data_IF_849066922222
#
_entry.id   IF_849066922222
#
_cell.length_a   1.000
_cell.length_b   1.000
_cell.length_c   1.000
_cell.angle_alpha   90.00
_cell.angle_beta   90.00
_cell.angle_gamma   90.00
#
_symmetry.space_group_name_H-M   'P 1'
#
loop_
_entity.id
_entity.type
_entity.pdbx_description
1 polymer ?
#
# COMPACT_ATOMS: atom_id res chain seq x y z
N UNK A 1 -59.03 -10.09 29.78
CA UNK A 1 -58.55 -8.66 28.93
C UNK A 1 -57.44 -8.43 29.61
N UNK A 2 -56.33 -8.24 29.24
CA UNK A 2 -55.43 -8.53 27.54
C UNK A 2 -54.34 -9.30 27.62
N UNK A 3 -54.34 -10.29 26.72
CA UNK A 3 -52.87 -10.63 25.90
C UNK A 3 -52.03 -9.77 25.64
N UNK A 4 -51.51 -9.31 26.44
CA UNK A 4 -50.38 -8.03 26.37
C UNK A 4 -49.11 -8.79 26.96
N UNK A 5 -49.45 -9.27 28.09
CA UNK A 5 -48.08 -9.60 29.14
C UNK A 5 -47.63 -10.53 29.24
N UNK A 6 -47.42 -11.37 27.75
CA UNK A 6 -46.51 -12.58 27.87
C UNK A 6 -45.62 -12.32 26.80
N UNK A 7 -45.54 -11.28 26.41
CA UNK A 7 -43.84 -10.83 25.44
C UNK A 7 -43.34 -9.99 26.15
N UNK A 8 -42.70 -10.20 27.48
CA UNK A 8 -41.23 -9.72 28.06
C UNK A 8 -40.72 -10.42 28.37
N UNK A 9 -40.65 -12.23 28.37
CA UNK A 9 -39.90 -12.83 29.06
C UNK A 9 -39.08 -13.85 27.78
N UNK A 10 -38.80 -13.09 26.35
CA UNK A 10 -37.99 -14.02 25.65
C UNK A 10 -36.93 -13.32 24.74
N UNK A 11 -36.33 -12.05 25.19
CA UNK A 11 -35.50 -11.26 24.74
C UNK A 11 -34.73 -10.68 25.50
N UNK A 12 -33.62 -11.10 26.41
CA UNK A 12 -32.81 -10.67 27.59
C UNK A 12 -32.08 -11.66 28.58
N UNK A 13 -31.68 -13.05 27.14
CA UNK A 13 -31.11 -13.90 27.10
C UNK A 13 -30.34 -14.46 26.49
N UNK A 14 -30.17 -13.90 25.42
CA UNK A 14 -28.73 -13.86 24.19
C UNK A 14 -27.77 -12.29 24.02
N UNK A 15 -27.53 -12.08 25.37
CA UNK A 15 -26.72 -10.41 25.24
C UNK A 15 -25.80 -10.42 26.41
N UNK A 16 -25.01 -12.12 26.59
CA UNK A 16 -23.80 -12.16 27.33
C UNK A 16 -23.40 -13.08 27.04
N UNK A 17 -22.72 -13.27 25.49
CA UNK A 17 -21.98 -14.58 25.10
C UNK A 17 -21.28 -13.69 23.52
N UNK A 18 -20.87 -12.64 23.44
CA UNK A 18 -19.94 -11.72 22.60
C UNK A 18 -19.19 -10.83 23.16
N UNK A 19 -18.75 -11.60 23.71
CA UNK A 19 -17.32 -11.38 24.54
C UNK A 19 -16.20 -11.62 23.53
N UNK A 20 -15.43 -10.53 22.89
CA UNK A 20 -14.37 -11.22 21.94
C UNK A 20 -13.70 -12.05 22.12
N UNK A 21 -13.82 -13.20 21.07
CA UNK A 21 -13.40 -14.23 21.22
C UNK A 21 -11.69 -14.00 21.16
N UNK A 22 -10.93 -14.16 22.22
CA UNK A 22 -9.52 -13.96 22.49
C UNK A 22 -8.87 -14.23 21.15
N UNK A 23 -8.72 -12.85 20.19
CA UNK A 23 -7.75 -13.51 19.15
C UNK A 23 -6.53 -14.20 19.98
N UNK A 24 -6.25 -15.43 19.86
CA UNK A 24 -5.55 -16.52 20.52
C UNK A 24 -6.07 -17.54 20.61
N UNK A 25 -7.29 -18.49 20.11
CA UNK A 25 -7.45 -19.57 20.09
C UNK A 25 -7.48 -20.55 18.42
N UNK A 26 -6.92 -20.04 17.80
CA UNK A 26 -6.72 -21.04 16.79
C UNK A 26 -5.86 -21.80 16.69
N UNK A 27 -5.88 -23.09 16.93
CA UNK A 27 -5.22 -24.03 16.59
C UNK A 27 -4.30 -24.27 15.30
N UNK A 28 -4.25 -23.24 14.43
CA UNK A 28 -3.82 -23.27 13.34
C UNK A 28 -2.37 -22.88 13.12
N UNK A 29 -2.00 -23.34 12.05
CA UNK A 29 -0.45 -22.91 11.83
C UNK A 29 -1.08 -21.84 11.22
N UNK A 30 0.10 -20.19 11.80
CA UNK A 30 0.20 -18.95 11.16
C UNK A 30 1.20 -18.72 9.99
N UNK A 31 0.73 -18.48 8.76
CA UNK A 31 1.53 -18.33 7.81
C UNK A 31 2.56 -17.02 7.47
N UNK A 32 2.39 -16.33 8.66
CA UNK A 32 2.63 -15.16 8.69
C UNK A 32 3.64 -14.92 9.45
N UNK A 33 4.07 -15.56 10.34
CA UNK A 33 4.80 -15.21 11.78
C UNK A 33 5.75 -16.90 11.81
N UNK A 34 7.22 -16.81 12.34
CA UNK A 34 7.97 -18.16 12.66
C UNK A 34 8.88 -17.63 13.33
N UNK A 35 9.39 -18.20 14.46
CA UNK A 35 10.41 -17.40 15.56
C UNK A 35 11.44 -18.59 15.65
N UNK A 36 12.33 -18.64 15.79
CA UNK A 36 13.88 -19.80 16.34
C UNK A 36 14.03 -19.68 17.89
N UNK A 37 13.68 -20.47 18.73
CA UNK A 37 14.24 -20.45 20.26
C UNK A 37 15.07 -21.92 19.90
N UNK A 38 16.17 -22.10 21.00
CA UNK A 38 16.85 -22.95 21.40
C UNK A 38 18.04 -22.41 22.08
N UNK A 39 19.08 -23.81 22.99
CA UNK A 39 20.34 -23.03 23.14
C UNK A 39 21.69 -22.83 21.92
N UNK A 40 20.88 -23.19 20.71
CA UNK A 40 22.31 -23.25 19.60
C UNK A 40 21.71 -21.42 19.15
N UNK A 41 20.92 -20.87 19.37
CA UNK A 41 20.63 -19.58 19.13
C UNK A 41 20.94 -18.50 19.86
N UNK A 42 21.29 -17.47 19.46
CA UNK A 42 21.43 -16.53 20.16
C UNK A 42 19.85 -15.75 21.08
N UNK A 43 19.69 -15.97 22.43
CA UNK A 43 18.46 -16.30 23.32
C UNK A 43 17.79 -17.09 23.69
N UNK A 44 17.95 -17.64 23.60
CA UNK A 44 18.15 -19.26 24.03
C UNK A 44 16.48 -19.76 24.48
N UNK A 45 16.08 -20.80 25.45
CA UNK A 45 14.44 -21.08 25.41
C UNK A 45 13.86 -19.40 25.90
N UNK A 46 13.43 -18.55 24.67
CA UNK A 46 12.98 -17.40 25.22
C UNK A 46 11.93 -17.23 24.18
N UNK A 47 10.36 -16.91 24.49
CA UNK A 47 9.46 -16.12 23.90
C UNK A 47 9.60 -14.64 23.33
N UNK A 48 10.45 -14.17 23.89
CA UNK A 48 10.73 -12.90 22.79
C UNK A 48 12.27 -13.54 22.00
N UNK A 49 12.02 -14.25 21.33
CA UNK A 49 12.49 -15.57 20.05
C UNK A 49 12.99 -14.33 18.98
N UNK A 50 14.22 -14.51 18.14
CA UNK A 50 14.28 -13.87 17.09
C UNK A 50 13.25 -14.28 16.11
N UNK A 51 12.80 -13.29 15.45
CA UNK A 51 11.60 -13.58 14.16
C UNK A 51 12.36 -14.06 13.55
N UNK A 52 12.13 -14.70 12.35
CA UNK A 52 12.48 -15.03 11.34
C UNK A 52 12.19 -14.28 10.31
N UNK A 53 12.89 -13.73 8.97
CA UNK A 53 12.49 -13.02 7.73
C UNK A 53 11.26 -13.93 6.85
N UNK A 54 10.31 -13.29 7.01
CA UNK A 54 9.40 -13.84 6.08
C UNK A 54 9.12 -13.57 4.50
N UNK A 55 9.79 -14.10 3.67
CA UNK A 55 10.06 -14.37 2.69
C UNK A 55 8.64 -14.29 1.23
N UNK A 56 7.84 -15.21 1.95
CA UNK A 56 6.36 -15.16 1.28
C UNK A 56 5.52 -15.86 1.86
N UNK A 57 4.46 -15.98 1.95
CA UNK A 57 3.15 -16.39 2.70
C UNK A 57 3.90 -18.27 3.43
N UNK A 58 4.17 -18.22 4.33
CA UNK A 58 4.52 -19.34 5.05
C UNK A 58 5.67 -20.01 4.75
N UNK A 59 6.82 -19.32 4.18
CA UNK A 59 8.16 -18.97 3.97
C UNK A 59 8.67 -18.40 4.60
N UNK A 60 10.09 -18.39 5.39
CA UNK A 60 11.05 -17.90 5.77
C UNK A 60 12.03 -18.31 6.27
N UNK A 61 13.22 -17.11 6.39
CA UNK A 61 14.49 -17.26 6.50
C UNK A 61 15.28 -16.77 8.08
N UNK A 62 16.15 -17.29 8.33
CA UNK A 62 17.29 -16.86 9.25
C UNK A 62 18.57 -17.23 8.94
N UNK A 63 19.03 -16.18 9.17
CA UNK A 63 20.70 -16.24 9.09
C UNK A 63 21.12 -15.94 10.69
N UNK A 64 22.36 -16.94 11.18
CA UNK A 64 22.44 -16.91 12.41
C UNK A 64 23.78 -17.47 12.80
N UNK A 65 24.24 -17.63 13.88
CA UNK A 65 25.13 -18.67 14.47
C UNK A 65 24.40 -19.77 15.22
N UNK A 66 24.41 -20.73 15.08
CA UNK A 66 23.91 -22.21 15.69
C UNK A 66 25.00 -22.66 16.05
N UNK A 67 24.94 -23.16 17.49
CA UNK A 67 26.21 -23.87 18.23
C UNK A 67 25.72 -25.37 17.88
N UNK A 68 27.07 -26.14 17.69
CA UNK A 68 26.78 -27.32 17.62
C UNK A 68 26.38 -28.03 18.73
N UNK A 69 25.69 -29.32 18.44
CA UNK A 69 25.45 -29.99 19.44
C UNK A 69 24.35 -29.56 20.41
N UNK A 70 24.28 -28.46 20.28
CA UNK A 70 22.87 -27.84 20.86
C UNK A 70 21.72 -27.25 20.39
N UNK A 71 20.70 -28.08 21.27
CA UNK A 71 19.12 -28.23 20.46
C UNK A 71 18.52 -27.01 20.35
N UNK A 72 17.65 -26.71 19.17
CA UNK A 72 16.84 -25.79 18.60
C UNK A 72 15.58 -26.25 18.19
N UNK A 73 14.51 -25.28 18.03
CA UNK A 73 13.16 -25.70 17.55
C UNK A 73 12.77 -24.45 17.14
N UNK A 74 11.11 -24.62 16.20
CA UNK A 74 10.53 -23.24 16.25
C UNK A 74 8.99 -23.11 16.78
N UNK A 75 8.76 -21.81 16.89
CA UNK A 75 7.53 -21.53 17.03
C UNK A 75 6.92 -20.61 16.18
N UNK A 76 5.32 -20.55 16.83
CA UNK A 76 4.45 -20.31 15.67
C UNK A 76 3.68 -19.15 16.31
N UNK A 77 4.04 -18.79 17.39
CA UNK A 77 3.47 -17.51 18.19
C UNK A 77 4.53 -17.33 19.34
N UNK A 78 4.18 -15.99 19.98
CA UNK A 78 5.35 -15.52 21.07
C UNK A 78 4.31 -15.31 22.27
N UNK A 79 3.03 -15.73 22.24
CA UNK A 79 1.73 -14.86 23.14
C UNK A 79 1.92 -16.47 24.10
N UNK A 80 2.49 -17.34 23.74
CA UNK A 80 2.89 -18.89 25.11
C UNK A 80 3.61 -19.76 24.12
N UNK A 81 4.65 -21.12 24.79
CA UNK A 81 4.41 -22.13 24.60
C UNK A 81 3.87 -22.96 23.86
N UNK A 82 2.63 -22.73 22.78
CA UNK A 82 1.74 -23.66 22.26
C UNK A 82 1.56 -24.15 21.04
N UNK A 83 2.55 -23.31 19.71
CA UNK A 83 2.43 -23.66 18.89
C UNK A 83 3.64 -24.10 18.56
N UNK A 84 4.16 -25.23 18.22
CA UNK A 84 5.39 -25.70 18.49
C UNK A 84 5.66 -26.51 17.13
N UNK A 85 6.85 -25.71 16.18
CA UNK A 85 7.22 -26.95 14.67
C UNK A 85 8.58 -27.20 15.50
N UNK A 86 8.60 -28.65 15.00
CA UNK A 86 9.79 -29.36 15.78
C UNK A 86 10.30 -30.53 14.67
N UNK A 87 11.34 -30.84 14.84
CA UNK A 87 11.76 -32.87 14.46
C UNK A 87 10.73 -33.65 14.31
N UNK A 88 10.89 -34.18 13.17
CA UNK A 88 10.10 -35.45 13.48
C UNK A 88 10.93 -37.04 14.29
N UNK A 89 12.30 -36.33 13.94
CA UNK A 89 13.21 -37.43 15.09
C UNK A 89 13.68 -36.62 16.16
N UNK A 90 14.43 -37.55 17.44
CA UNK A 90 14.64 -36.93 18.60
C UNK A 90 15.61 -36.56 18.22
N UNK A 91 16.30 -35.01 18.28
CA UNK A 91 17.51 -34.59 18.57
C UNK A 91 18.40 -34.98 16.62
N UNK A 92 17.19 -34.33 16.14
CA UNK A 92 17.80 -34.46 14.67
C UNK A 92 18.94 -33.43 13.73
N UNK A 93 19.64 -34.05 13.38
CA UNK A 93 21.17 -33.59 13.21
C UNK A 93 20.67 -32.84 11.67
N UNK A 94 20.93 -31.81 11.42
CA UNK A 94 20.25 -31.33 9.94
C UNK A 94 21.94 -30.69 9.08
N UNK A 95 21.79 -31.38 8.24
CA UNK A 95 23.02 -31.49 7.00
C UNK A 95 22.73 -30.49 6.14
N UNK A 96 23.94 -29.70 5.99
CA UNK A 96 23.86 -28.66 4.57
C UNK A 96 23.48 -29.15 3.88
N UNK A 97 22.36 -28.24 3.19
CA UNK A 97 21.59 -28.60 1.66
C UNK A 97 20.76 -30.28 1.63
N UNK A 98 20.23 -30.90 2.69
CA UNK A 98 19.60 -31.72 2.97
C UNK A 98 18.29 -31.09 3.73
N UNK A 99 17.09 -31.62 3.11
CA UNK A 99 15.79 -31.43 3.32
C UNK A 99 15.80 -31.96 4.35
N UNK A 100 14.75 -31.61 5.24
CA UNK A 100 14.43 -31.92 7.09
C UNK A 100 12.83 -31.67 7.09
N UNK A 101 11.92 -33.12 7.90
CA UNK A 101 11.05 -33.05 7.64
C UNK A 101 10.30 -32.43 9.06
N UNK A 102 8.82 -31.21 9.21
CA UNK A 102 8.56 -30.73 10.56
C UNK A 102 7.22 -31.53 10.66
N UNK A 103 7.65 -31.29 12.38
CA UNK A 103 6.15 -31.65 12.87
C UNK A 103 5.69 -30.23 13.29
N UNK A 104 3.84 -30.38 13.55
CA UNK A 104 3.01 -29.14 14.04
C UNK A 104 2.46 -29.53 15.46
N UNK A 105 2.30 -29.18 16.25
CA UNK A 105 1.72 -29.18 17.82
C UNK A 105 1.16 -28.12 18.08
N UNK A 106 -0.43 -27.37 18.42
CA UNK A 106 -1.00 -26.89 19.26
C UNK A 106 -1.17 -27.85 20.00
N UNK A 107 -0.67 -27.44 21.61
CA UNK A 107 -0.51 -27.91 22.99
C UNK A 107 0.41 -27.27 23.41
N UNK A 108 -0.22 -26.57 24.62
CA UNK A 108 0.08 -25.49 25.88
C UNK A 108 1.39 -26.34 27.08
N UNK A 109 1.38 -27.42 26.86
CA UNK A 109 2.20 -28.98 27.56
C UNK A 109 2.77 -29.83 26.68
N UNK A 110 3.33 -29.69 25.62
CA UNK A 110 3.69 -30.83 24.46
C UNK A 110 4.62 -31.62 25.14
N UNK A 111 3.83 -33.18 25.14
CA UNK A 111 5.06 -34.30 25.89
C UNK A 111 6.56 -34.28 25.31
N UNK A 112 7.44 -34.62 26.16
CA UNK A 112 8.40 -34.55 25.83
C UNK A 112 8.69 -35.65 24.69
N UNK A 113 8.11 -36.67 24.44
CA UNK A 113 7.93 -37.65 23.90
C UNK A 113 7.81 -36.43 22.47
N UNK A 114 6.95 -36.01 21.99
CA UNK A 114 6.55 -35.12 20.74
C UNK A 114 7.74 -33.77 20.62
N UNK A 115 8.54 -33.27 21.88
CA UNK A 115 8.86 -31.97 21.92
C UNK A 115 10.45 -32.29 21.31
N UNK A 116 10.36 -32.53 20.13
CA UNK A 116 11.86 -33.15 18.89
C UNK A 116 12.63 -32.00 18.96
N UNK A 117 13.95 -31.96 18.86
CA UNK A 117 14.40 -30.73 18.32
C UNK A 117 15.46 -31.07 17.53
N UNK A 118 15.98 -30.28 16.76
CA UNK A 118 16.95 -29.91 15.84
C UNK A 118 18.66 -29.34 16.30
N UNK A 119 19.59 -30.56 15.70
CA UNK A 119 20.87 -29.82 16.38
C UNK A 119 21.96 -29.75 14.80
N UNK A 120 22.92 -29.03 15.03
CA UNK A 120 24.02 -29.40 13.82
C UNK A 120 25.33 -29.65 14.41
N UNK A 121 26.14 -30.04 13.82
CA UNK A 121 27.20 -30.78 13.87
C UNK A 121 28.50 -29.74 14.22
N UNK A 122 28.39 -28.89 13.35
CA UNK A 122 29.80 -27.59 13.66
C UNK A 122 29.17 -26.22 13.77
N UNK A 123 29.52 -25.40 14.69
CA UNK A 123 29.61 -24.04 15.12
C UNK A 123 29.88 -23.25 13.76
N UNK A 124 28.80 -22.57 13.32
CA UNK A 124 28.83 -21.59 12.06
C UNK A 124 27.60 -20.63 12.19
N UNK A 125 28.03 -19.38 11.10
CA UNK A 125 26.31 -18.89 10.57
C UNK A 125 26.04 -20.03 9.58
N UNK A 126 24.48 -20.13 9.71
CA UNK A 126 24.18 -20.74 8.68
C UNK A 126 22.63 -20.07 8.30
N UNK A 127 22.53 -20.07 6.84
CA UNK A 127 21.23 -19.38 6.49
C UNK A 127 20.50 -20.79 6.24
N UNK A 128 19.27 -20.37 7.07
CA UNK A 128 18.00 -21.56 6.92
C UNK A 128 16.64 -20.84 6.53
N UNK A 129 16.22 -21.57 5.63
CA UNK A 129 14.60 -21.47 5.19
C UNK A 129 13.73 -22.57 5.64
N UNK A 130 12.44 -22.44 6.11
CA UNK A 130 11.61 -23.44 6.45
C UNK A 130 10.38 -22.82 5.52
N UNK A 131 9.79 -23.76 4.80
CA UNK A 131 8.69 -23.50 4.21
C UNK A 131 7.37 -24.28 5.06
N UNK A 132 6.61 -23.72 5.47
CA UNK A 132 5.42 -24.14 6.51
C UNK A 132 4.17 -24.59 5.86
N UNK A 133 4.24 -24.78 3.92
CA UNK A 133 3.53 -24.80 3.16
C UNK A 133 3.76 -26.83 2.86
N UNK A 134 4.94 -26.68 2.54
CA UNK A 134 5.56 -28.39 2.42
C UNK A 134 5.81 -28.65 3.96
N UNK A 135 5.76 -28.08 4.92
CA UNK A 135 6.52 -28.76 6.70
C UNK A 135 8.01 -29.32 6.48
N UNK A 136 8.93 -28.46 5.85
CA UNK A 136 10.19 -28.39 6.00
C UNK A 136 11.15 -27.80 6.14
N UNK A 137 12.31 -27.93 6.61
CA UNK A 137 13.23 -26.94 6.67
C UNK A 137 14.70 -27.25 5.58
N UNK A 138 15.47 -26.13 5.40
CA UNK A 138 16.69 -26.55 5.07
C UNK A 138 17.88 -25.65 5.12
N UNK A 139 19.14 -26.14 5.84
CA UNK A 139 20.05 -25.07 6.08
C UNK A 139 21.48 -24.95 5.21
N UNK A 140 22.04 -24.07 4.85
CA UNK A 140 23.26 -23.88 4.17
C UNK A 140 24.00 -23.20 4.65
N UNK A 141 25.52 -23.13 5.21
CA UNK A 141 26.69 -21.91 5.64
C UNK A 141 26.14 -20.94 5.14
N UNK A 142 26.21 -19.89 6.18
CA UNK A 142 25.79 -18.35 5.54
C UNK A 142 27.23 -18.05 4.47
N UNK A 143 26.93 -17.29 3.66
CA UNK A 143 27.41 -16.62 2.94
C UNK A 143 28.53 -15.87 3.57
N UNK A 144 29.82 -15.33 2.91
CA UNK A 144 30.30 -14.51 3.41
C UNK A 144 29.14 -13.21 3.30
N UNK A 145 29.94 -12.12 4.60
CA UNK A 145 28.88 -10.90 4.06
C UNK A 145 29.56 -10.61 2.59
N UNK A 146 27.91 -9.97 1.74
CA UNK A 146 28.01 -9.58 0.59
C UNK A 146 28.51 -8.03 0.43
N UNK A 147 29.82 -7.98 -0.25
CA UNK A 147 29.30 -6.43 -0.66
C UNK A 147 28.65 -5.82 -1.89
N UNK A 148 27.71 -4.95 -1.76
CA UNK A 148 26.79 -4.43 -2.53
C UNK A 148 27.54 -3.88 -3.61
N UNK A 149 27.09 -3.58 -4.93
CA UNK A 149 27.51 -2.59 -5.87
C UNK A 149 27.27 -1.43 -5.84
N UNK A 150 27.64 -0.32 -6.39
CA UNK A 150 27.24 0.77 -6.41
C UNK A 150 26.40 1.16 -7.78
N UNK A 151 26.48 -0.03 -8.57
CA UNK A 151 25.76 -0.15 -9.98
C UNK A 151 25.50 -1.28 -9.69
N UNK A 152 24.13 -1.37 -10.51
CA UNK A 152 23.04 -2.59 -11.05
C UNK A 152 23.22 -2.92 -12.32
N UNK A 153 23.45 -3.79 -13.18
CA UNK A 153 22.82 -3.99 -14.36
C UNK A 153 22.00 -5.10 -14.51
N UNK A 154 20.74 -5.09 -14.85
CA UNK A 154 19.57 -6.02 -15.72
C UNK A 154 20.13 -6.60 -16.53
N UNK A 155 20.00 -8.22 -16.91
CA UNK A 155 19.96 -8.75 -18.29
C UNK A 155 19.44 -9.81 -18.68
N UNK A 156 19.11 -10.54 -19.75
CA UNK A 156 18.87 -12.07 -20.05
C UNK A 156 17.83 -12.17 -20.85
N UNK A 157 17.34 -13.49 -21.44
CA UNK A 157 16.63 -13.87 -22.30
C UNK A 157 14.89 -13.31 -22.34
N UNK A 158 14.37 -12.41 -21.40
CA UNK A 158 13.68 -12.20 -21.33
C UNK A 158 13.40 -10.71 -21.96
N UNK A 159 14.85 -9.58 -21.50
CA UNK A 159 14.89 -8.48 -22.27
C UNK A 159 15.94 -8.83 -23.58
N UNK A 160 15.71 -9.31 -24.24
CA UNK A 160 16.61 -10.03 -25.22
C UNK A 160 18.00 -10.01 -25.18
N UNK A 161 18.66 -10.07 -24.16
CA UNK A 161 19.92 -9.79 -23.86
C UNK A 161 20.34 -9.20 -23.92
N UNK A 162 19.61 -7.41 -23.86
CA UNK A 162 20.01 -6.39 -23.71
C UNK A 162 20.41 -6.07 -22.36
N UNK A 163 21.73 -5.27 -22.09
CA UNK A 163 21.80 -4.72 -20.65
C UNK A 163 21.47 -3.43 -20.62
N UNK A 164 20.82 -3.47 -19.22
CA UNK A 164 20.39 -2.22 -18.80
C UNK A 164 20.90 -1.50 -17.32
N UNK A 165 21.54 -0.56 -17.33
CA UNK A 165 21.47 -0.06 -16.14
C UNK A 165 20.55 0.19 -15.41
N UNK A 166 20.60 -0.36 -14.02
CA UNK A 166 19.12 0.58 -13.05
C UNK A 166 19.76 1.45 -12.68
N UNK A 167 18.29 2.91 -12.86
CA UNK A 167 18.72 3.65 -11.89
C UNK A 167 18.59 3.42 -10.43
N UNK A 168 19.65 4.20 -10.04
CA UNK A 168 19.30 4.63 -8.66
C UNK A 168 18.97 5.87 -8.23
N UNK A 169 17.71 5.67 -6.83
CA UNK A 169 17.51 7.12 -6.42
C UNK A 169 17.35 7.04 -5.04
N UNK A 170 18.84 8.07 -5.37
CA UNK A 170 19.39 8.35 -3.98
C UNK A 170 20.28 7.63 -3.38
N UNK A 171 20.24 7.21 -1.83
CA UNK A 171 20.49 6.51 -1.42
C UNK A 171 18.96 5.08 -0.65
N UNK A 172 18.22 5.52 -1.75
CA UNK A 172 16.72 4.58 -0.91
C UNK A 172 17.33 3.25 -1.84
N UNK A 173 16.83 3.37 -3.23
CA UNK A 173 16.49 1.68 -3.89
C UNK A 173 17.43 2.15 -5.15
N UNK A 174 17.36 1.03 -5.82
CA UNK A 174 17.10 1.12 -7.62
C UNK A 174 16.40 0.58 -7.95
N UNK A 175 15.70 1.11 -9.32
CA UNK A 175 14.19 0.83 -9.40
C UNK A 175 14.16 1.07 -11.10
N UNK A 176 13.63 -0.04 -11.83
CA UNK A 176 13.16 -0.12 -13.35
C UNK A 176 12.10 -0.64 -13.71
N UNK A 177 11.28 -0.01 -14.15
CA UNK A 177 10.45 -0.52 -15.06
C UNK A 177 10.29 -1.13 -16.27
N UNK A 178 10.16 -2.41 -17.01
CA UNK A 178 10.26 -2.62 -17.97
C UNK A 178 9.74 -3.62 -18.82
N UNK A 179 9.57 -4.40 -20.02
CA UNK A 179 8.78 -4.88 -20.38
C UNK A 179 9.29 -6.39 -21.19
N UNK A 180 8.54 -7.56 -19.90
CA UNK A 180 9.36 -8.88 -20.19
C UNK A 180 8.91 -10.10 -21.35
N UNK A 181 9.56 -10.92 -21.71
CA UNK A 181 9.01 -11.69 -22.90
C UNK A 181 9.22 -13.03 -21.71
N UNK A 182 8.60 -14.28 -21.98
CA UNK A 182 9.23 -15.27 -21.26
C UNK A 182 10.59 -15.96 -21.03
N UNK A 183 11.33 -16.01 -20.34
CA UNK A 183 12.91 -16.33 -20.37
C UNK A 183 13.39 -16.32 -18.60
N UNK A 184 14.19 -15.70 -18.70
CA UNK A 184 14.81 -14.72 -17.52
C UNK A 184 15.74 -13.74 -17.15
N UNK A 185 15.60 -13.00 -16.38
CA UNK A 185 16.51 -12.10 -16.01
C UNK A 185 17.94 -12.09 -15.12
N UNK A 186 18.54 -11.68 -15.24
CA UNK A 186 19.49 -11.74 -13.93
C UNK A 186 20.19 -10.28 -13.67
N UNK A 187 20.08 -9.86 -12.30
CA UNK A 187 21.84 -8.56 -12.10
C UNK A 187 22.97 -9.34 -12.12
N UNK A 188 23.70 -8.06 -12.48
CA UNK A 188 25.24 -8.22 -12.18
C UNK A 188 25.37 -6.78 -12.46
N UNK A 189 27.24 -6.63 -11.23
CA UNK A 189 27.32 -5.49 -11.00
C UNK A 189 28.89 -4.85 -12.35
N UNK A 190 28.51 -5.19 -13.97
CA UNK A 190 29.73 -4.84 -14.70
C UNK A 190 28.49 -4.73 -16.15
N UNK A 191 28.96 -3.90 -16.87
CA UNK A 191 27.93 -3.19 -18.12
C UNK A 191 27.87 -4.49 -19.06
N UNK A 192 29.27 -5.47 -18.80
CA UNK A 192 29.72 -6.75 -19.64
C UNK A 192 29.69 -7.91 -19.15
N UNK A 193 29.35 -8.75 -19.55
CA UNK A 193 29.78 -10.22 -18.75
C UNK A 193 31.38 -10.19 -18.73
N UNK A 194 32.09 -10.34 -18.11
CA UNK A 194 33.81 -10.73 -18.18
C UNK A 194 33.85 -11.70 -16.49
N UNK A 195 35.14 -12.04 -16.71
CA UNK A 195 35.57 -12.87 -15.76
C UNK A 195 35.78 -12.59 -14.19
N UNK A 196 35.32 -11.10 -14.51
CA UNK A 196 35.18 -10.08 -13.13
C UNK A 196 33.82 -9.73 -12.48
N UNK A 197 32.61 -10.29 -13.45
CA UNK A 197 31.75 -9.90 -13.42
C UNK A 197 30.99 -10.63 -11.99
N UNK A 198 30.08 -10.12 -10.87
CA UNK A 198 29.48 -11.26 -9.64
C UNK A 198 28.18 -10.88 -10.34
N UNK A 199 27.23 -11.85 -10.50
CA UNK A 199 25.84 -12.10 -10.27
C UNK A 199 25.05 -12.23 -9.59
N UNK A 200 24.09 -11.37 -8.92
CA UNK A 200 23.33 -11.60 -8.06
C UNK A 200 21.82 -12.20 -8.20
N UNK A 201 21.47 -13.59 -7.76
CA UNK A 201 20.44 -14.32 -7.91
C UNK A 201 19.52 -14.26 -7.08
N UNK A 202 18.04 -14.96 -7.42
CA UNK A 202 17.58 -15.07 -6.02
C UNK A 202 18.46 -16.27 -5.23
N UNK A 203 17.71 -16.59 -4.09
CA UNK A 203 18.27 -17.05 -2.86
C UNK A 203 17.83 -19.01 -3.11
N UNK A 204 16.90 -19.06 -3.68
CA UNK A 204 16.20 -20.31 -4.57
C UNK A 204 16.26 -20.30 -6.29
N UNK A 205 16.34 -21.74 -6.55
CA UNK A 205 16.47 -22.19 -7.86
C UNK A 205 15.12 -21.85 -8.20
N UNK A 206 14.68 -21.58 -9.77
CA UNK A 206 13.87 -21.21 -10.31
C UNK A 206 13.09 -20.66 -9.96
N UNK A 207 13.12 -19.55 -9.17
CA UNK A 207 12.06 -18.76 -8.70
C UNK A 207 11.73 -17.61 -9.77
N UNK A 208 10.25 -17.56 -9.80
CA UNK A 208 9.70 -16.26 -10.52
C UNK A 208 10.10 -15.03 -10.14
N UNK A 209 10.62 -13.66 -11.23
CA UNK A 209 10.78 -12.26 -10.55
C UNK A 209 9.98 -11.76 -10.01
N UNK A 210 8.22 -12.57 -10.42
CA UNK A 210 7.52 -11.81 -9.10
C UNK A 210 7.27 -12.46 -7.85
N UNK A 211 7.92 -13.61 -7.76
CA UNK A 211 8.21 -14.26 -6.52
C UNK A 211 8.28 -13.32 -4.99
N UNK A 212 7.23 -13.44 -4.02
CA UNK A 212 7.62 -12.90 -2.86
C UNK A 212 7.37 -11.50 -2.65
N UNK A 213 5.82 -11.67 -4.10
CA UNK A 213 4.96 -9.90 -3.45
C UNK A 213 4.89 -9.76 -2.07
N UNK A 214 5.47 -8.58 -1.75
CA UNK A 214 5.57 -7.55 -0.73
C UNK A 214 6.36 -8.15 0.26
N UNK A 215 7.35 -9.12 0.26
CA UNK A 215 8.26 -9.14 0.66
C UNK A 215 10.14 -8.88 -0.03
N UNK A 216 10.55 -8.39 0.49
CA UNK A 216 11.94 -7.86 0.54
C UNK A 216 12.65 -9.54 0.72
N UNK A 217 13.55 -9.92 -0.02
CA UNK A 217 14.20 -10.89 -0.35
C UNK A 217 15.87 -10.64 -0.57
N UNK A 218 16.38 -11.78 0.04
CA UNK A 218 18.03 -11.33 0.26
C UNK A 218 18.42 -12.21 -1.15
N UNK A 219 19.29 -11.41 -1.78
CA UNK A 219 20.26 -12.16 -3.07
C UNK A 219 21.13 -12.99 -2.79
N UNK A 220 21.21 -14.59 -3.44
CA UNK A 220 22.31 -15.19 -3.69
C UNK A 220 23.78 -13.94 -4.14
N UNK A 221 25.19 -14.44 -4.34
CA UNK A 221 26.53 -14.02 -5.24
C UNK A 221 26.58 -14.44 -5.98
N UNK A 222 26.86 -15.12 -7.07
CA UNK A 222 27.96 -16.02 -7.55
C UNK A 222 28.56 -15.43 -8.65
N UNK A 223 29.49 -15.95 -8.75
CA UNK A 223 30.66 -15.27 -10.65
C UNK A 223 30.45 -16.24 -11.62
N UNK A 224 29.75 -17.48 -11.27
CA UNK A 224 29.10 -18.51 -12.07
C UNK A 224 28.56 -17.79 -13.64
N UNK A 225 29.23 -17.83 -14.98
CA UNK A 225 28.45 -16.75 -16.08
C UNK A 225 27.21 -17.72 -16.42
N UNK A 226 26.83 -19.26 -16.21
CA UNK A 226 25.86 -19.75 -16.65
C UNK A 226 24.55 -19.47 -16.00
N UNK A 227 24.86 -18.94 -14.93
CA UNK A 227 23.73 -18.41 -13.23
C UNK A 227 22.53 -17.79 -14.55
N UNK A 228 21.52 -18.15 -14.48
CA UNK A 228 20.19 -17.93 -14.77
C UNK A 228 19.79 -16.50 -14.25
N UNK A 229 19.46 -16.23 -12.78
CA UNK A 229 18.63 -15.40 -12.00
C UNK A 229 17.46 -15.82 -12.16
N UNK A 230 16.05 -14.81 -11.98
CA UNK A 230 14.91 -14.95 -12.28
C UNK A 230 14.38 -15.65 -13.20
N UNK A 231 13.45 -16.53 -13.26
CA UNK A 231 12.53 -17.09 -14.15
C UNK A 231 11.54 -15.46 -14.94
N UNK A 232 11.25 -15.56 -15.98
CA UNK A 232 9.90 -14.83 -16.04
C UNK A 232 8.91 -16.12 -17.02
N UNK A 233 8.28 -16.22 -15.88
CA UNK A 233 6.36 -17.01 -16.46
C UNK A 233 5.99 -16.39 -17.73
N UNK A 234 5.88 -15.31 -17.44
CA UNK A 234 4.43 -14.83 -18.20
C UNK A 234 5.23 -13.88 -18.51
N UNK A 235 4.68 -13.46 -20.45
CA UNK A 235 4.97 -11.86 -20.55
C UNK A 235 4.02 -10.94 -19.86
N UNK A 236 5.08 -9.76 -19.98
CA UNK A 236 4.30 -8.72 -19.56
C UNK A 236 4.87 -7.16 -19.01
N UNK A 237 4.50 -6.38 -18.35
CA UNK A 237 5.52 -5.41 -17.81
C UNK A 237 5.69 -5.79 -16.48
N UNK A 238 6.65 -5.29 -16.18
CA UNK A 238 7.67 -5.89 -14.42
C UNK A 238 8.27 -4.55 -13.68
N UNK A 239 8.40 -4.25 -12.80
CA UNK A 239 9.10 -3.57 -11.96
C UNK A 239 9.99 -3.68 -10.61
N UNK A 240 11.06 -3.80 -11.17
CA UNK A 240 12.17 -4.54 -10.44
C UNK A 240 12.86 -3.06 -9.25
N UNK A 241 12.96 -3.40 -7.81
CA UNK A 241 13.55 -3.01 -6.72
C UNK A 241 14.91 -3.05 -5.91
N UNK A 242 15.58 -3.01 -5.78
CA UNK A 242 16.28 -2.78 -5.26
C UNK A 242 17.40 -2.35 -3.87
N UNK A 243 16.60 -2.37 -2.43
CA UNK A 243 16.64 -1.43 -1.00
C UNK A 243 18.26 -1.20 -1.09
N UNK A 244 18.78 0.14 -1.04
CA UNK A 244 20.07 0.58 -0.63
C UNK A 244 20.68 0.34 0.81
N UNK A 245 19.68 0.05 1.84
CA UNK A 245 19.70 0.17 3.16
C UNK A 245 19.73 -1.16 3.58
N UNK A 246 19.05 -2.33 2.97
CA UNK A 246 19.45 -4.17 3.35
C UNK A 246 19.77 -4.78 2.21
N UNK A 247 19.83 -4.63 0.83
CA UNK A 247 19.96 -4.81 -0.52
C UNK A 247 19.07 -6.09 -0.94
N UNK A 248 18.39 -5.76 -0.12
CA UNK A 248 16.93 -6.98 -0.56
C UNK A 248 16.16 -6.55 -1.90
N UNK A 249 15.75 -7.14 -2.69
CA UNK A 249 15.21 -7.16 -3.90
C UNK A 249 13.88 -6.85 -3.90
N UNK A 250 12.66 -6.52 -4.90
CA UNK A 250 11.66 -6.72 -5.08
C UNK A 250 11.11 -6.79 -6.34
N UNK A 251 10.53 -8.26 -6.92
CA UNK A 251 9.81 -7.99 -8.60
C UNK A 251 8.33 -8.06 -8.88
N UNK A 252 7.81 -7.08 -9.09
CA UNK A 252 6.20 -7.34 -9.28
C UNK A 252 5.76 -7.11 -11.08
N UNK A 253 5.26 -8.07 -11.04
CA UNK A 253 4.49 -8.21 -12.26
C UNK A 253 3.46 -6.66 -12.40
N UNK A 254 3.86 -5.73 -13.44
CA UNK A 254 2.99 -4.57 -13.43
C UNK A 254 1.33 -4.78 -13.70
N UNK A 255 0.33 -4.40 -13.54
CA UNK A 255 -1.06 -4.52 -13.70
C UNK A 255 -1.32 -3.01 -13.27
N UNK A 256 -2.35 -2.24 -14.54
CA UNK A 256 -2.10 -0.75 -14.23
C UNK A 256 -3.78 -0.67 -12.87
N UNK A 257 -3.63 -0.01 -12.09
CA UNK A 257 -4.83 0.20 -10.81
C UNK A 257 -5.93 1.32 -11.68
N UNK A 258 -6.78 0.56 -11.12
CA UNK A 258 -7.97 1.36 -11.72
C UNK A 258 -8.76 2.63 -10.87
N UNK A 259 -7.94 2.62 -9.54
CA UNK A 259 -8.54 3.46 -8.32
C UNK A 259 -6.87 3.93 -8.05
N UNK A 260 -6.58 4.86 -7.36
CA UNK A 260 -5.83 5.64 -6.02
C UNK A 260 -6.64 6.79 -5.37
N UNK A 261 -6.42 7.14 -4.38
CA UNK A 261 -7.23 8.16 -3.75
C UNK A 261 -6.27 9.06 -3.06
N UNK A 262 -6.49 10.68 -2.78
CA UNK A 262 -5.74 11.78 -2.79
C UNK A 262 -6.02 11.78 -1.05
N UNK A 263 -5.34 12.21 -0.16
CA UNK A 263 -5.38 12.28 0.89
C UNK A 263 -5.05 12.92 1.91
N UNK A 264 -4.52 14.37 2.87
CA UNK A 264 -4.16 14.88 3.29
C UNK A 264 -5.03 15.55 4.35
N UNK A 265 -3.90 16.63 5.01
CA UNK A 265 -4.58 17.72 5.42
C UNK A 265 -4.98 19.06 5.02
N UNK A 266 -4.42 19.14 3.49
CA UNK A 266 -4.57 20.02 2.77
C UNK A 266 -5.51 19.44 2.01
N UNK A 267 -6.35 18.71 1.83
CA UNK A 267 -7.51 17.92 1.37
C UNK A 267 -8.82 18.85 1.63
N UNK A 268 -9.93 19.51 0.96
CA UNK A 268 -11.26 19.29 1.69
C UNK A 268 -11.51 19.01 2.73
N UNK A 269 -11.86 17.96 3.00
CA UNK A 269 -11.64 16.90 4.26
C UNK A 269 -10.39 16.02 4.71
N UNK A 270 -9.54 16.42 5.52
CA UNK A 270 -8.59 16.41 6.15
C UNK A 270 -8.69 14.74 6.48
N UNK A 271 -7.37 14.35 6.05
CA UNK A 271 -7.43 13.11 6.08
C UNK A 271 -8.45 12.19 6.15
N UNK A 272 -8.79 12.00 5.46
CA UNK A 272 -10.33 11.68 4.94
C UNK A 272 -10.43 10.82 3.62
N UNK A 273 -10.28 9.34 3.57
CA UNK A 273 -10.79 8.72 2.11
C UNK A 273 -11.46 8.38 2.06
N UNK A 274 -12.85 7.66 3.62
CA UNK A 274 -13.84 7.18 3.02
C UNK A 274 -15.22 7.93 2.68
N UNK A 275 -15.05 9.08 2.46
CA UNK A 275 -16.17 9.67 1.79
C UNK A 275 -15.75 9.83 0.27
N UNK A 276 -16.77 9.19 0.05
CA UNK A 276 -16.29 9.19 -2.08
C UNK A 276 -16.42 10.86 -2.56
N UNK A 277 -15.99 12.03 -1.52
CA UNK A 277 -16.26 13.41 -2.15
C UNK A 277 -14.65 13.76 -2.30
N UNK A 278 -14.51 13.61 -3.95
CA UNK A 278 -13.51 14.43 -4.26
C UNK A 278 -12.11 13.73 -4.10
N UNK A 279 -11.73 12.55 -3.81
CA UNK A 279 -10.85 12.16 -3.38
C UNK A 279 -9.74 11.21 -4.52
N UNK A 280 -10.90 10.76 -5.01
CA UNK A 280 -10.58 9.04 -6.15
C UNK A 280 -9.65 10.15 -7.78
N UNK A 281 -9.03 9.30 -7.96
CA UNK A 281 -8.28 9.64 -9.43
C UNK A 281 -9.01 8.47 -10.79
N UNK A 282 -9.18 9.62 -11.48
CA UNK A 282 -9.77 8.93 -12.37
C UNK A 282 -8.88 8.41 -13.73
N UNK A 283 -8.92 7.11 -14.41
CA UNK A 283 -8.12 6.72 -15.33
C UNK A 283 -8.09 7.53 -16.51
N UNK A 284 -6.85 7.88 -16.73
CA UNK A 284 -6.74 8.45 -18.26
C UNK A 284 -6.99 7.59 -19.43
N UNK A 285 -7.89 7.82 -20.25
CA UNK A 285 -8.26 7.09 -21.78
C UNK A 285 -6.90 6.79 -22.52
N UNK A 286 -6.45 7.79 -22.51
CA UNK A 286 -5.37 7.84 -23.67
C UNK A 286 -3.88 6.92 -23.05
N UNK A 287 -4.07 7.20 -21.84
CA UNK A 287 -2.83 5.97 -21.33
C UNK A 287 -3.39 4.87 -19.83
N UNK A 288 -3.55 3.79 -20.26
CA UNK A 288 -3.97 2.73 -19.21
C UNK A 288 -3.06 3.11 -18.01
N UNK A 289 -1.75 3.40 -18.16
CA UNK A 289 -1.06 3.48 -16.29
C UNK A 289 -0.77 4.77 -15.73
N UNK A 290 -1.64 5.38 -16.32
CA UNK A 290 -1.78 7.10 -15.47
C UNK A 290 -3.06 7.04 -14.51
N UNK A 291 -3.48 7.29 -13.79
CA UNK A 291 -4.52 8.14 -12.87
C UNK A 291 -4.45 9.57 -12.95
N UNK A 292 -5.51 10.65 -13.35
CA UNK A 292 -5.06 11.84 -12.96
C UNK A 292 -6.81 12.36 -12.01
N UNK A 293 -6.31 13.21 -10.79
CA UNK A 293 -7.12 13.77 -9.85
C UNK A 293 -6.89 15.58 -10.56
N UNK A 294 -7.95 15.85 -10.28
CA UNK A 294 -8.05 17.59 -10.13
C UNK A 294 -9.16 17.75 -9.04
N UNK A 295 -8.39 19.31 -8.42
CA UNK A 295 -8.80 19.80 -7.21
C UNK A 295 -8.55 20.57 -6.55
N UNK A 296 -9.18 20.80 -5.45
CA UNK A 296 -8.54 22.12 -4.94
C UNK A 296 -7.75 20.94 -3.78
N UNK A 297 -6.26 22.05 -3.44
CA UNK A 297 -5.78 22.10 -2.36
C UNK A 297 -5.38 23.19 -1.73
N UNK A 298 -5.33 23.15 -0.02
CA UNK A 298 -5.14 23.90 0.46
C UNK A 298 -4.63 23.89 1.71
N UNK A 299 -4.11 24.68 2.60
CA UNK A 299 -3.41 24.93 3.95
C UNK A 299 -4.51 24.72 5.00
N UNK A 300 -4.95 23.30 5.59
CA UNK A 300 -5.43 22.88 6.46
C UNK A 300 -6.26 23.73 7.67
N UNK A 301 -7.06 24.26 8.14
CA UNK A 301 -7.22 25.42 9.31
C UNK A 301 -6.68 25.50 10.10
N UNK A 302 -6.21 25.74 11.20
CA UNK A 302 -6.10 25.68 12.76
C UNK A 302 -6.69 24.63 13.18
N UNK A 303 -5.46 23.95 14.26
CA UNK A 303 -5.36 22.20 14.24
C UNK A 303 -5.81 21.44 13.23
N UNK A 304 -5.92 21.85 12.31
CA UNK A 304 -5.47 20.14 11.51
C UNK A 304 -4.24 19.54 11.42
N UNK A 305 -4.21 18.42 11.59
CA UNK A 305 -2.45 17.79 11.66
C UNK A 305 -1.89 17.59 10.18
N UNK A 306 -0.76 18.24 10.40
CA UNK A 306 0.07 18.23 8.56
C UNK A 306 -0.92 19.00 7.66
N UNK A 307 -1.18 20.44 7.94
CA UNK A 307 -2.47 20.84 6.76
C UNK A 307 -1.69 21.10 5.79
N UNK A 308 -0.55 20.89 5.60
CA UNK A 308 -0.13 21.09 4.34
C UNK A 308 0.51 20.53 3.41
N UNK A 309 0.13 18.90 3.93
CA UNK A 309 0.44 18.00 3.11
C UNK A 309 -0.45 16.76 2.98
N UNK A 310 -0.32 15.94 1.82
CA UNK A 310 -0.63 14.61 1.51
C UNK A 310 0.25 13.35 1.43
N UNK A 311 -0.57 12.46 0.97
CA UNK A 311 -0.32 11.17 0.30
C UNK A 311 -1.29 10.54 -0.27
N UNK A 312 -0.74 9.25 -1.66
CA UNK A 312 -1.90 8.46 -2.48
C UNK A 312 -2.02 7.45 -2.25
N UNK A 313 -3.28 6.95 -1.61
CA UNK A 313 -3.30 5.82 -1.11
C UNK A 313 -3.48 4.87 -2.66
N UNK A 314 -3.28 4.01 -2.39
CA UNK A 314 -3.48 2.56 -3.58
C UNK A 314 -4.58 1.97 -3.14
N UNK A 315 -5.23 1.57 -2.10
CA UNK A 315 -6.71 1.11 -1.91
C UNK A 315 -7.50 2.08 -0.53
N UNK A 316 -8.48 2.06 -0.15
CA UNK A 316 -9.34 2.71 1.25
C UNK A 316 -8.53 2.37 2.09
N UNK A 317 -7.46 2.08 2.66
CA UNK A 317 -6.96 1.30 3.80
C UNK A 317 -5.63 2.63 3.97
N UNK A 318 -5.41 2.09 5.07
CA UNK A 318 -3.89 2.56 5.57
C UNK A 318 -2.88 1.87 5.65
N UNK A 319 -3.38 0.52 5.64
CA UNK A 319 -2.29 -0.86 5.85
C UNK A 319 -2.00 -1.57 4.47
N UNK A 320 -2.66 -0.63 3.63
CA UNK A 320 -2.04 -1.05 2.45
C UNK A 320 -1.15 -0.64 1.38
N UNK A 321 -0.69 -1.17 0.84
CA UNK A 321 0.44 -0.93 -0.62
C UNK A 321 0.10 1.19 -0.38
N UNK A 322 0.30 2.45 -0.40
CA UNK A 322 0.56 3.58 -0.19
C UNK A 322 1.69 4.04 -1.46
N UNK A 323 1.73 5.37 -1.94
CA UNK A 323 2.71 5.80 -2.43
C UNK A 323 2.89 7.33 -1.59
N UNK A 324 4.01 7.05 -1.45
CA UNK A 324 5.39 8.17 -1.08
C UNK A 324 6.25 8.83 -1.86
N UNK A 325 6.65 9.83 -1.14
CA UNK A 325 8.05 10.55 -1.90
C UNK A 325 9.18 9.81 -1.02
N UNK A 326 10.04 10.10 -1.67
CA UNK A 326 11.24 9.72 -1.01
C UNK A 326 11.64 10.28 0.33
N UNK A 327 11.03 11.42 0.47
CA UNK A 327 11.97 12.42 1.60
C UNK A 327 10.30 12.82 2.00
N UNK A 328 10.42 13.32 3.37
CA UNK A 328 9.41 13.98 3.89
C UNK A 328 9.12 15.39 3.33
N UNK A 329 8.38 15.99 3.32
CA UNK A 329 7.59 17.36 2.82
C UNK A 329 8.14 17.56 1.66
N UNK A 330 8.96 16.75 0.76
CA UNK A 330 8.99 16.66 -0.61
C UNK A 330 7.77 17.75 -1.80
N UNK A 331 8.23 18.84 -2.11
CA UNK A 331 6.98 19.44 -2.81
C UNK A 331 6.06 19.10 -3.58
N UNK A 332 5.11 19.18 -4.23
CA UNK A 332 4.09 18.07 -4.86
C UNK A 332 4.50 19.70 -6.15
N UNK A 333 5.44 19.30 -7.19
CA UNK A 333 5.71 20.34 -8.15
C UNK A 333 6.64 19.31 -9.04
N UNK A 334 6.27 20.01 -10.90
CA UNK A 334 6.57 18.74 -11.30
C UNK A 334 6.49 17.03 -11.81
N UNK A 335 7.47 16.64 -12.47
CA UNK A 335 7.33 15.13 -12.14
C UNK A 335 8.79 14.66 -11.40
N UNK A 336 7.91 14.01 -10.02
CA UNK A 336 8.71 13.02 -8.81
C UNK A 336 8.53 11.64 -9.12
N UNK A 337 9.42 10.49 -8.95
CA UNK A 337 9.65 9.73 -8.38
C UNK A 337 8.61 8.98 -7.31
N UNK A 338 7.43 7.97 -6.90
CA UNK A 338 6.88 7.46 -6.53
C UNK A 338 7.50 6.55 -5.46
N UNK A 339 7.47 6.16 -4.01
CA UNK A 339 8.00 4.50 -3.55
C UNK A 339 6.89 4.06 -3.23
N UNK A 340 6.86 2.57 -3.29
CA UNK A 340 5.97 1.60 -2.50
C UNK A 340 6.60 0.33 -1.63
N UNK A 341 8.04 1.11 -1.84
CA UNK A 341 8.92 -0.18 -0.77
C UNK A 341 9.27 0.99 0.36
N UNK A 342 10.72 0.12 0.66
CA UNK A 342 10.99 0.39 2.06
C UNK A 342 11.29 1.69 2.39
N UNK A 343 11.08 1.92 3.82
CA UNK A 343 11.26 3.22 4.31
C UNK A 343 9.75 4.22 5.04
N UNK A 344 9.66 5.19 5.64
CA UNK A 344 8.87 5.43 6.35
C UNK A 344 7.46 6.29 5.96
N UNK A 345 6.41 6.60 6.65
CA UNK A 345 5.28 7.40 6.30
C UNK A 345 5.37 8.96 5.63
N UNK A 346 5.70 9.40 4.60
CA UNK A 346 6.26 10.52 3.96
C UNK A 346 5.45 10.70 3.50
N UNK A 347 5.18 12.48 3.57
CA UNK A 347 4.09 12.88 2.33
C UNK A 347 4.81 14.10 1.95
N UNK A 348 4.21 14.59 0.72
CA UNK A 348 4.28 15.47 -0.19
C UNK A 348 3.73 16.95 0.95
N UNK A 349 4.38 17.84 0.11
CA UNK A 349 3.81 19.10 0.85
C UNK A 349 3.38 19.99 -0.13
N UNK A 350 2.20 20.69 0.07
CA UNK A 350 1.70 22.12 -1.23
C UNK A 350 2.87 23.33 -1.08
N UNK A 351 3.08 23.76 -2.28
CA UNK A 351 3.56 25.62 -2.01
C UNK A 351 3.26 26.29 -1.56
N UNK A 352 1.55 26.16 -1.73
CA UNK A 352 0.22 27.13 -2.16
C UNK A 352 -0.75 26.88 -2.18
N UNK A 353 -1.94 27.68 -1.92
CA UNK A 353 -2.99 27.18 -1.71
C UNK A 353 -3.75 27.29 -3.53
N UNK A 354 -4.52 26.13 -3.93
CA UNK A 354 -5.28 26.49 -5.35
C UNK A 354 -5.66 25.43 -5.96
N UNK A 355 -6.15 24.90 -6.94
CA UNK A 355 -6.31 24.01 -7.36
C UNK A 355 -5.38 23.29 -8.97
N UNK A 356 -5.11 21.95 -8.30
CA UNK A 356 -4.16 21.09 -8.66
C UNK A 356 -4.36 20.25 -10.03
N UNK A 357 -3.66 19.69 -10.77
CA UNK A 357 -4.10 18.49 -11.24
C UNK A 357 -2.89 17.80 -11.81
N UNK A 358 -2.94 16.25 -10.97
CA UNK A 358 -2.15 15.30 -10.16
C UNK A 358 -2.22 13.84 -11.32
N UNK A 359 -1.24 13.70 -12.05
CA UNK A 359 -0.98 12.24 -12.25
C UNK A 359 -0.35 11.49 -12.06
N UNK A 360 -0.59 10.38 -11.96
CA UNK A 360 -0.15 9.31 -10.93
C UNK A 360 -0.14 8.12 -12.35
N UNK A 361 1.47 8.11 -12.77
CA UNK A 361 1.92 6.90 -13.84
C UNK A 361 2.50 5.62 -13.13
N UNK A 362 1.24 4.84 -12.64
CA UNK A 362 1.59 3.44 -12.24
C UNK A 362 2.69 2.56 -12.68
N UNK A 363 3.50 2.65 -14.14
CA UNK A 363 4.06 1.68 -14.23
C UNK A 363 5.73 2.22 -14.19
N UNK A 364 5.41 3.38 -14.52
CA UNK A 364 6.75 4.42 -14.12
C UNK A 364 7.18 4.62 -12.80
N UNK A 365 5.72 4.79 -11.99
CA UNK A 365 5.58 4.92 -10.83
C UNK A 365 6.14 6.54 -10.27
N UNK A 366 5.36 7.25 -11.06
CA UNK A 366 5.82 8.75 -10.83
C UNK A 366 4.45 9.63 -10.28
N UNK A 367 4.64 10.32 -9.82
CA UNK A 367 3.90 11.66 -9.74
C UNK A 367 4.05 13.02 -10.38
N UNK A 368 3.17 13.36 -11.83
CA UNK A 368 3.01 14.36 -11.89
C UNK A 368 2.17 15.68 -10.80
N UNK A 369 2.64 16.67 -10.77
CA UNK A 369 1.64 17.59 -10.13
C UNK A 369 1.69 19.33 -11.07
N UNK A 370 0.50 19.33 -11.49
CA UNK A 370 0.54 20.84 -12.46
C UNK A 370 -0.37 21.99 -11.67
N UNK A 371 -0.12 22.90 -11.18
CA UNK A 371 -1.16 24.25 -10.08
C UNK A 371 -1.50 24.73 -11.67
N UNK A 372 -2.82 24.72 -11.53
CA UNK A 372 -3.77 24.93 -12.76
C UNK A 372 -4.09 26.60 -12.13
N UNK A 373 -4.37 26.58 -10.90
CA UNK A 373 -5.16 28.49 -10.87
C UNK A 373 -5.00 28.27 -9.16
N UNK A 374 -4.90 29.91 -8.59
CA UNK A 374 -5.25 30.12 -7.19
C UNK A 374 -6.68 29.24 -6.83
N UNK A 375 -6.77 28.83 -5.32
CA UNK A 375 -8.17 28.85 -4.63
C UNK A 375 -9.00 30.42 -5.27
N UNK A 376 -10.45 29.85 -5.86
CA UNK A 376 -11.37 30.80 -5.55
C UNK A 376 -11.63 31.01 -4.61
N UNK A 377 -10.96 32.56 -3.61
CA UNK A 377 -11.14 32.75 -2.66
C UNK A 377 -13.03 32.52 -2.13
N UNK A 378 -13.15 31.89 -1.22
CA UNK A 378 -14.86 31.55 -0.60
C UNK A 378 -14.96 32.83 -0.68
N UNK A 379 -15.90 33.34 -1.31
CA UNK A 379 -17.08 34.50 -0.98
C UNK A 379 -17.16 34.49 1.03
N UNK A 380 -16.12 34.72 1.22
CA UNK A 380 -16.45 34.82 3.04
C UNK A 380 -17.57 35.10 3.43
N UNK A 381 -18.32 34.25 4.08
CA UNK A 381 -19.07 34.21 4.50
C UNK A 381 -18.71 33.35 5.56
N UNK A 382 -18.46 33.89 7.07
CA UNK A 382 -18.29 33.10 8.46
C UNK A 382 -19.02 32.32 8.47
N UNK A 383 -18.95 30.90 8.97
CA UNK A 383 -19.15 29.94 10.33
C UNK A 383 -21.05 29.79 10.09
N UNK A 384 -21.36 28.53 9.91
CA UNK A 384 -22.53 27.95 9.97
C UNK A 384 -23.78 28.10 8.45
N UNK A 385 -23.61 27.16 8.41
CA UNK A 385 -24.20 26.87 6.89
C UNK A 385 -25.39 27.57 6.66
N UNK A 386 -25.50 28.69 6.32
CA UNK A 386 -26.44 29.90 5.71
C UNK A 386 -25.91 30.85 5.22
N UNK A 387 -25.56 30.70 4.00
CA UNK A 387 -25.36 31.80 3.17
C UNK A 387 -25.75 31.54 1.64
N UNK A 388 -26.09 33.00 1.45
CA UNK A 388 -26.40 33.29 -0.59
C UNK A 388 -24.73 33.44 -1.03
N UNK A 389 -25.14 32.56 -2.28
CA UNK A 389 -24.18 32.54 -3.17
C UNK A 389 -24.62 33.43 -4.05
N UNK A 390 -22.93 34.63 -4.60
CA UNK A 390 -23.22 35.56 -5.46
C UNK A 390 -23.25 37.17 -4.91
N UNK A 391 -22.96 37.30 -3.54
CA UNK A 391 -23.09 38.27 -2.77
C UNK A 391 -21.92 39.02 -2.36
N UNK A 392 -20.67 39.04 -3.45
CA UNK A 392 -20.27 39.99 -2.95
C UNK A 392 -19.22 41.12 -3.93
N UNK A 393 -18.77 42.58 -4.04
CA UNK A 393 -18.65 43.24 -4.80
C UNK A 393 -17.93 42.69 -6.29
N UNK A 394 -18.42 43.47 -7.08
CA UNK A 394 -18.63 43.65 -8.76
C UNK A 394 -18.77 42.45 -9.30
N UNK A 395 -19.63 41.16 -9.35
CA UNK A 395 -20.44 40.11 -10.40
C UNK A 395 -20.32 40.75 -11.18
N UNK A 396 -20.17 40.75 -12.57
CA UNK A 396 -20.57 41.60 -13.94
C UNK A 396 -21.91 40.77 -14.64
N UNK A 397 -22.89 39.48 -14.03
CA UNK A 397 -23.49 39.36 -14.59
C UNK A 397 -24.85 39.15 -13.59
N UNK A 398 -25.23 39.80 -12.20
CA UNK A 398 -25.87 39.61 -11.84
C UNK A 398 -26.79 38.03 -11.30
N UNK A 399 -26.62 37.52 -10.89
CA UNK A 399 -26.98 36.44 -10.72
C UNK A 399 -26.49 36.14 -9.12
N UNK A 400 -27.93 35.78 -8.07
CA UNK A 400 -27.51 35.70 -6.82
C UNK A 400 -28.64 34.24 -6.97
N UNK A 401 -28.23 33.38 -5.53
CA UNK A 401 -28.89 32.38 -5.23
C UNK A 401 -28.84 31.99 -4.00
N UNK A 402 -29.33 31.31 -3.09
CA UNK A 402 -29.57 30.75 -1.62
C UNK A 402 -29.73 29.16 -1.78
N UNK A 403 -28.87 28.63 -0.64
CA UNK A 403 -29.09 27.33 -0.76
C UNK A 403 -29.26 27.00 1.17
N UNK A 404 -29.91 27.80 1.49
CA UNK A 404 -30.20 27.74 2.77
C UNK A 404 -31.93 26.59 3.23
N UNK A 405 -31.90 26.25 4.44
CA UNK A 405 -33.05 25.88 4.96
C UNK A 405 -33.57 24.51 4.16
N UNK A 406 -32.16 23.61 3.57
CA UNK A 406 -32.40 22.30 2.75
C UNK A 406 -33.25 22.69 1.44
N UNK A 407 -32.76 24.09 1.10
CA UNK A 407 -33.26 24.55 -0.53
C UNK A 407 -32.54 25.43 -1.27
N UNK A 408 -32.88 25.24 -2.80
CA UNK A 408 -31.88 26.07 -3.71
C UNK A 408 -32.97 27.01 -3.92
N UNK A 409 -32.70 28.10 -3.92
CA UNK A 409 -33.67 29.53 -4.54
C UNK A 409 -32.41 30.54 -5.02
N UNK A 410 -33.40 31.16 -6.54
CA UNK A 410 -32.40 31.96 -7.29
C UNK A 410 -33.40 33.39 -6.87
N UNK A 411 -32.60 34.13 -5.96
CA UNK A 411 -32.80 35.37 -5.64
C UNK A 411 -32.78 36.18 -6.85
N UNK A 412 -32.11 36.50 -7.71
CA UNK A 412 -31.82 37.11 -8.99
C UNK A 412 -31.01 37.24 -9.77
N UNK A 413 -31.65 37.20 -11.27
CA UNK A 413 -30.86 37.25 -12.62
C UNK A 413 -31.48 38.04 -13.72
N UNK A 414 -30.58 38.54 -14.50
CA UNK A 414 -30.66 39.60 -15.07
C UNK A 414 -31.21 39.45 -16.18
N UNK A 415 -31.39 38.46 -16.56
CA UNK A 415 -32.36 37.36 -17.88
C UNK A 415 -33.28 36.28 -17.34
N UNK A 416 -34.47 35.97 -17.94
CA UNK A 416 -34.80 34.57 -17.47
C UNK A 416 -33.63 33.59 -17.54
N UNK A 417 -33.44 32.46 -17.01
CA UNK A 417 -32.40 31.30 -16.91
C UNK A 417 -33.22 30.35 -16.63
N UNK A 418 -32.47 29.22 -17.58
CA UNK A 418 -32.73 27.60 -16.50
C UNK A 418 -31.68 27.01 -15.65
N UNK A 419 -32.44 26.96 -14.08
CA UNK A 419 -32.00 26.71 -13.12
C UNK A 419 -31.69 25.11 -12.94
N UNK A 420 -31.14 24.17 -12.66
CA UNK A 420 -30.48 22.83 -12.89
C UNK A 420 -29.81 22.01 -11.37
N UNK A 421 -30.73 21.57 -10.59
CA UNK A 421 -29.83 21.24 -9.25
C UNK A 421 -29.50 19.30 -9.36
N UNK A 422 -27.99 19.31 -9.07
CA UNK A 422 -28.13 17.74 -9.63
C UNK A 422 -27.16 17.78 -7.84
N UNK A 423 -27.63 16.44 -8.00
CA UNK A 423 -26.77 15.27 -6.91
C UNK A 423 -25.45 15.34 -7.82
N UNK A 424 -24.19 14.68 -6.47
CA UNK A 424 -23.31 14.14 -7.03
C UNK A 424 -23.05 12.42 -7.81
N UNK A 425 -24.56 11.86 -7.54
CA UNK A 425 -24.91 10.74 -8.57
C UNK A 425 -24.88 11.10 -9.51
N UNK A 426 -25.02 12.64 -10.17
CA UNK A 426 -25.65 12.74 -11.70
C UNK A 426 -26.59 13.07 -11.56
N UNK A 427 -27.62 12.74 -10.32
CA UNK A 427 -28.93 12.60 -10.76
C UNK A 427 -29.32 14.10 -10.61
N UNK A 428 -30.85 14.23 -11.69
CA UNK A 428 -31.49 15.43 -11.79
C UNK A 428 -32.38 15.49 -10.13
N UNK A 429 -32.01 16.22 -9.15
CA UNK A 429 -33.15 16.92 -8.70
C UNK A 429 -34.11 17.85 -8.61
N UNK A 430 -34.13 19.01 -8.92
CA UNK A 430 -35.13 19.86 -9.67
C UNK A 430 -34.38 20.43 -11.35
N UNK A 431 -35.29 21.11 -11.70
CA UNK A 431 -35.26 22.09 -13.19
C UNK A 431 -36.39 22.68 -13.15
N UNK A 432 -35.92 24.28 -13.28
CA UNK A 432 -36.71 25.09 -13.09
C UNK A 432 -36.46 25.85 -14.55
N UNK A 433 -37.07 26.53 -15.88
CA UNK A 433 -37.11 26.87 -17.13
C UNK A 433 -37.29 28.36 -17.25
N UNK A 434 -36.34 29.10 -17.66
CA UNK A 434 -37.25 30.44 -18.01
C UNK A 434 -37.36 31.25 -16.40
N UNK A 435 -36.80 31.18 -15.61
CA UNK A 435 -37.21 31.51 -14.46
C UNK A 435 -35.97 33.04 -14.32
N UNK A 436 -36.52 34.52 -13.35
CA UNK A 436 -35.49 35.00 -13.19
C UNK A 436 -35.17 35.48 -11.52
N UNK A 437 -36.22 34.73 -10.76
CA UNK A 437 -36.07 34.11 -9.48
C UNK A 437 -37.35 33.11 -8.97
N UNK A 438 -36.92 32.51 -7.50
CA UNK A 438 -37.76 31.79 -7.17
C UNK A 438 -37.07 30.95 -6.75
N UNK A 439 -37.38 29.94 -5.61
CA UNK A 439 -37.16 28.82 -5.40
C UNK A 439 -37.36 27.34 -6.51
N UNK A 440 -36.21 26.89 -6.69
CA UNK A 440 -35.55 26.07 -7.58
C UNK A 440 -35.44 24.11 -7.23
N UNK A 441 -35.52 24.06 -5.84
CA UNK A 441 -35.61 23.39 -5.35
C UNK A 441 -35.69 23.05 -3.59
N UNK A 442 -36.58 21.96 -3.14
CA UNK A 442 -36.87 22.23 -1.23
C UNK A 442 -36.76 21.02 -0.89
N UNK A 443 -36.63 20.77 0.37
CA UNK A 443 -36.81 19.68 1.25
C UNK A 443 -35.01 18.72 0.70
N UNK A 444 -34.39 19.41 0.25
CA UNK A 444 -33.26 18.70 -0.27
C UNK A 444 -32.65 17.74 0.96
N UNK A 445 -32.04 17.09 1.31
CA UNK A 445 -31.19 15.97 1.54
C UNK A 445 -29.99 16.82 1.84
N UNK A 446 -29.79 17.01 3.16
CA UNK A 446 -28.17 17.08 4.19
C UNK A 446 -26.92 16.72 2.48
N UNK A 447 -26.22 17.34 2.11
CA UNK A 447 -25.38 16.84 1.00
C UNK A 447 -24.76 18.10 -0.05
N UNK A 448 -23.99 17.43 -1.10
CA UNK A 448 -23.47 18.16 -2.24
C UNK A 448 -24.11 18.20 -3.23
N UNK A 449 -24.89 19.54 -3.54
CA UNK A 449 -25.19 19.47 -4.84
C UNK A 449 -24.33 20.33 -6.18
N UNK A 450 -24.73 20.46 -7.27
CA UNK A 450 -24.28 21.33 -8.54
C UNK A 450 -25.70 21.72 -9.00
N UNK A 451 -25.90 23.15 -9.06
CA UNK A 451 -26.44 23.95 -9.33
C UNK A 451 -26.26 24.62 -10.81
N UNK A 452 -26.39 24.46 -11.95
CA UNK A 452 -26.26 24.96 -13.04
C UNK A 452 -27.11 26.14 -13.35
N UNK A 453 -26.62 27.26 -13.72
CA UNK A 453 -27.62 28.71 -14.34
C UNK A 453 -27.21 28.79 -16.14
N UNK A 454 -28.37 28.51 -16.72
CA UNK A 454 -28.35 28.67 -17.93
C UNK A 454 -28.98 29.43 -18.65
N UNK A 455 -28.66 30.72 -19.57
CA UNK A 455 -29.41 31.79 -19.70
C UNK A 455 -29.32 32.19 -21.82
N UNK A 456 -29.38 33.17 -22.53
CA UNK A 456 -28.43 33.38 -23.47
C UNK A 456 -27.10 33.91 -23.20
N UNK A 457 -26.96 34.70 -21.97
CA UNK A 457 -25.76 35.63 -21.43
C UNK A 457 -25.21 35.26 -20.58
N UNK A 458 -25.72 34.03 -19.76
CA UNK A 458 -25.35 33.48 -18.45
C UNK A 458 -24.87 32.16 -18.70
N UNK A 459 -24.13 31.27 -18.76
CA UNK A 459 -23.51 30.10 -18.09
C UNK A 459 -22.63 29.39 -17.54
N UNK A 460 -23.38 29.28 -15.97
CA UNK A 460 -22.33 28.99 -14.77
C UNK A 460 -23.36 27.72 -14.01
N UNK A 461 -22.13 27.40 -12.89
CA UNK A 461 -22.31 26.13 -11.90
C UNK A 461 -21.89 26.24 -10.81
N UNK A 462 -22.77 25.96 -9.70
CA UNK A 462 -22.36 26.00 -8.27
C UNK A 462 -21.84 25.26 -7.98
N UNK A 463 -21.60 24.65 -6.74
CA UNK A 463 -21.01 23.64 -5.80
C UNK A 463 -22.18 24.09 -4.87
N UNK A 464 -22.86 24.04 -4.49
CA UNK A 464 -23.67 24.25 -2.86
C UNK A 464 -23.49 23.12 -1.99
N UNK A 465 -23.19 23.84 -0.89
CA UNK A 465 -23.59 22.64 0.20
C UNK A 465 -25.16 22.74 1.13
N UNK A 466 -26.18 21.92 1.23
CA UNK A 466 -27.42 21.73 1.89
C UNK A 466 -26.91 20.83 2.85
#
# INVERSE_FOLDING_TARGET
>A
MNIAMKKILSLLTVFFCSLPVFAGMSNSIEYNQLYIVGTAVKGGWNLSATPMGKIDRGVFTWTGTLTAGEPFKFMNSTDGWHKHIVATTKDELIKEGEIHHLDFYANWQLPDMYDNKFQVSETADYLMTVDLRSMCVTLVKAPAATTYPDKYYITGSALDNKVIELPKIEDFEFKYSMTCKPGNVILMDTPERGENTRYFVPMFEDVDLSFGKGYAANMGVTTDPAAKGWSVSAAGDYIVYISCSDNKYQGKKHAPRKYVYIVGGCCELPWNYWDESNNCFSPNPENANELVWEGELANGVDGTPEPDQFKILTEKSWTEENYHPYIQGTLAEGTTPIRTTDGGDTKWKIAKDGNYRITIDTFRETMTTEYLSPTQEPTSTDGNGDGLAGVDSAAIDGIELSSDNHRVELINSPEPVDVKVVNLAGSVIAHKEGISKGVVADNLSTGIYVVSVTGMSVNKSYKVRI
#
